data_IF_622357009026
#
_entry.id   IF_622357009026
#
_cell.length_a   1.000
_cell.length_b   1.000
_cell.length_c   1.000
_cell.angle_alpha   90.00
_cell.angle_beta   90.00
_cell.angle_gamma   90.00
#
_symmetry.space_group_name_H-M   'P 1'
#
loop_
_entity.id
_entity.type
_entity.pdbx_description
1 polymer ?
#
# COMPACT_ATOMS: atom_id res chain seq x y z
N UNK A 1 -44.10 -30.58 -18.33
CA UNK A 1 -42.85 -29.59 -18.31
C UNK A 1 -42.41 -29.41 -16.64
N UNK A 2 -41.89 -30.30 -16.12
CA UNK A 2 -41.57 -30.53 -15.09
C UNK A 2 -40.41 -29.42 -14.30
N UNK A 3 -41.39 -28.54 -13.37
CA UNK A 3 -40.35 -27.78 -12.42
C UNK A 3 -39.59 -28.31 -11.96
N UNK A 4 -38.22 -28.45 -12.18
CA UNK A 4 -37.04 -28.73 -11.12
C UNK A 4 -37.95 -27.77 -9.67
N UNK A 5 -37.90 -27.72 -8.84
CA UNK A 5 -37.89 -26.96 -7.59
C UNK A 5 -36.64 -27.06 -6.97
N UNK A 6 -36.04 -26.31 -7.00
CA UNK A 6 -34.44 -25.69 -6.68
C UNK A 6 -34.38 -25.61 -4.74
N UNK A 7 -34.56 -26.36 -4.16
CA UNK A 7 -34.56 -27.07 -3.34
C UNK A 7 -33.51 -25.47 -2.55
N UNK A 8 -34.06 -25.13 -1.20
CA UNK A 8 -33.42 -23.55 -1.01
C UNK A 8 -31.63 -24.13 -0.17
N UNK A 9 -30.96 -23.28 -0.52
CA UNK A 9 -29.45 -23.65 -0.10
C UNK A 9 -29.47 -23.46 1.69
N UNK A 10 -28.79 -24.81 2.48
CA UNK A 10 -29.30 -24.57 3.89
C UNK A 10 -27.88 -23.70 4.80
N UNK A 11 -28.34 -23.48 5.82
CA UNK A 11 -27.10 -22.79 6.48
C UNK A 11 -25.66 -23.37 6.17
N UNK A 12 -25.58 -24.59 6.62
CA UNK A 12 -24.43 -25.43 6.18
C UNK A 12 -24.10 -25.71 4.63
N UNK A 13 -24.48 -25.22 3.87
CA UNK A 13 -24.22 -25.45 2.35
C UNK A 13 -23.34 -23.73 2.18
N UNK A 14 -24.55 -22.99 2.92
CA UNK A 14 -23.61 -21.57 2.64
C UNK A 14 -22.52 -21.16 3.44
N UNK A 15 -22.34 -21.80 4.40
CA UNK A 15 -21.16 -21.72 5.73
C UNK A 15 -19.89 -22.42 4.63
N UNK A 16 -19.88 -23.75 4.63
CA UNK A 16 -19.32 -24.33 3.20
C UNK A 16 -18.86 -23.44 2.54
N UNK A 17 -19.59 -22.61 1.17
CA UNK A 17 -19.33 -22.11 0.05
C UNK A 17 -18.69 -20.69 0.81
N UNK A 18 -18.79 -20.27 2.49
CA UNK A 18 -17.93 -19.23 2.62
C UNK A 18 -16.33 -19.55 3.21
N UNK A 19 -16.29 -20.86 3.47
CA UNK A 19 -14.68 -21.22 4.09
C UNK A 19 -13.75 -21.47 2.69
N UNK A 20 -14.60 -21.62 1.30
CA UNK A 20 -14.19 -22.03 0.38
C UNK A 20 -13.70 -20.55 -0.46
N UNK A 21 -14.67 -19.31 0.09
CA UNK A 21 -13.94 -18.00 -0.38
C UNK A 21 -12.88 -17.68 0.60
N UNK A 22 -11.21 -18.01 -0.21
CA UNK A 22 -10.37 -17.29 0.23
C UNK A 22 -10.25 -16.14 0.19
N UNK A 23 -10.46 -14.91 0.85
CA UNK A 23 -10.36 -13.34 0.62
C UNK A 23 -8.91 -12.88 1.24
N UNK A 24 -7.89 -13.37 0.93
CA UNK A 24 -7.22 -13.03 1.49
C UNK A 24 -6.82 -10.99 1.54
N UNK A 25 -7.15 -10.76 2.75
CA UNK A 25 -6.98 -9.52 2.94
C UNK A 25 -5.76 -8.34 2.99
N UNK A 26 -5.72 -7.83 2.11
CA UNK A 26 -3.83 -7.45 1.90
C UNK A 26 -3.17 -6.34 3.32
N UNK A 27 -2.59 -6.70 3.73
CA UNK A 27 -1.92 -6.26 4.95
C UNK A 27 -0.90 -4.80 4.58
N UNK A 28 -0.25 -5.16 2.87
CA UNK A 28 0.21 -3.80 2.81
C UNK A 28 -0.24 -3.13 1.70
N UNK A 29 -0.69 -1.48 1.70
CA UNK A 29 -1.05 -0.80 0.78
C UNK A 29 0.14 -0.35 0.22
N UNK A 30 -0.29 -0.40 -1.59
CA UNK A 30 0.99 0.03 -2.17
C UNK A 30 0.48 1.63 -2.75
N UNK A 31 0.75 2.82 -2.61
CA UNK A 31 0.26 3.83 -3.35
C UNK A 31 1.34 4.51 -4.27
N UNK A 32 0.64 5.02 -5.04
CA UNK A 32 1.73 6.14 -6.02
C UNK A 32 0.76 7.25 -6.57
N UNK A 33 1.25 8.26 -6.45
CA UNK A 33 1.28 9.65 -7.17
C UNK A 33 0.68 9.59 -8.75
N UNK A 34 0.88 8.74 -9.76
CA UNK A 34 0.81 8.54 -11.12
C UNK A 34 1.08 7.44 -11.40
N UNK A 35 0.21 6.87 -12.67
CA UNK A 35 0.34 5.53 -13.24
C UNK A 35 1.63 5.39 -13.84
N UNK A 36 2.44 6.07 -14.04
CA UNK A 36 3.71 6.24 -14.65
C UNK A 36 5.00 5.75 -13.38
N UNK A 37 4.61 5.79 -12.37
CA UNK A 37 5.48 5.59 -11.20
C UNK A 37 5.23 3.76 -10.98
N UNK A 38 4.15 3.35 -12.02
CA UNK A 38 4.11 1.66 -11.86
C UNK A 38 5.34 0.70 -11.64
N UNK A 39 6.36 0.97 -12.99
CA UNK A 39 7.21 -0.05 -13.27
C UNK A 39 8.17 0.26 -12.19
N UNK A 40 8.36 1.45 -11.34
CA UNK A 40 9.14 1.50 -10.28
C UNK A 40 8.86 1.06 -9.09
N UNK A 41 7.39 0.72 -9.07
CA UNK A 41 7.02 0.70 -7.73
C UNK A 41 6.67 -0.82 -7.61
N UNK A 42 6.23 -1.47 -8.64
CA UNK A 42 5.69 -2.94 -9.00
C UNK A 42 7.28 -3.91 -8.18
N UNK A 43 8.22 -3.71 -8.27
CA UNK A 43 9.24 -4.03 -7.55
C UNK A 43 9.50 -4.38 -5.69
N UNK A 44 7.94 -3.68 -5.30
CA UNK A 44 7.59 -3.51 -4.27
C UNK A 44 6.78 -4.61 -3.97
N UNK A 45 5.98 -4.86 -4.74
CA UNK A 45 4.87 -5.68 -4.68
C UNK A 45 5.15 -6.94 -5.10
N UNK A 46 6.18 -7.64 -6.01
CA UNK A 46 6.73 -8.81 -6.41
C UNK A 46 7.73 -9.20 -4.80
N UNK A 47 8.30 -8.33 -4.37
CA UNK A 47 9.14 -9.16 -2.97
C UNK A 47 7.88 -8.93 -1.40
N UNK A 48 6.26 -8.65 -1.86
CA UNK A 48 5.34 -8.95 -0.95
C UNK A 48 5.20 -10.50 -1.94
N UNK A 49 4.90 -10.57 -2.55
CA UNK A 49 4.30 -11.65 -3.56
C UNK A 49 5.38 -13.07 -3.26
N UNK A 50 6.30 -12.50 -3.19
CA UNK A 50 7.76 -13.40 -2.86
C UNK A 50 7.60 -13.69 -1.36
N UNK A 51 7.22 -12.94 -0.81
CA UNK A 51 7.00 -13.37 0.92
C UNK A 51 5.33 -13.96 1.31
N UNK A 52 4.58 -14.25 0.79
CA UNK A 52 3.53 -14.60 0.95
C UNK A 52 2.64 -13.75 1.28
N UNK A 53 2.98 -11.86 1.36
CA UNK A 53 2.34 -11.04 1.94
C UNK A 53 1.14 -10.35 1.04
N UNK A 54 0.00 -10.14 0.99
CA UNK A 54 -1.18 -10.18 0.44
C UNK A 54 -1.11 -8.37 0.50
N UNK A 55 -1.34 -7.59 -0.30
CA UNK A 55 -1.29 -6.46 -0.82
C UNK A 55 -1.98 -5.67 -1.86
N UNK A 56 -2.52 -4.34 -1.92
CA UNK A 56 -3.48 -3.85 -2.37
C UNK A 56 -2.64 -2.88 -3.45
N UNK A 57 -2.46 -2.28 -4.62
CA UNK A 57 -2.33 -1.14 -5.44
C UNK A 57 -2.95 -0.02 -5.61
N UNK A 58 -2.72 1.42 -5.64
CA UNK A 58 -4.05 2.33 -5.44
C UNK A 58 -3.27 3.36 -6.14
N UNK A 59 -3.78 3.88 -7.27
CA UNK A 59 -2.85 5.17 -7.53
C UNK A 59 -4.02 6.59 -7.40
N UNK A 60 -3.26 7.58 -6.61
CA UNK A 60 -3.77 8.48 -5.81
C UNK A 60 -2.50 9.99 -5.29
N UNK A 61 -2.68 10.81 -6.02
CA UNK A 61 -2.14 11.92 -5.77
C UNK A 61 -1.84 12.84 -5.07
N UNK A 62 -1.15 13.39 -3.90
CA UNK A 62 -1.54 14.33 -2.78
C UNK A 62 -1.62 15.66 -3.24
N UNK A 63 -0.95 15.77 -4.47
CA UNK A 63 -1.18 17.25 -5.00
C UNK A 63 -2.66 17.39 -5.84
N UNK A 64 -3.29 16.29 -6.73
CA UNK A 64 -4.33 16.22 -7.38
C UNK A 64 -5.57 15.60 -6.68
N UNK A 65 -5.49 14.84 -5.98
CA UNK A 65 -6.42 13.77 -5.14
C UNK A 65 -6.43 13.85 -3.92
N UNK A 66 -6.16 14.94 -3.34
CA UNK A 66 -5.99 14.95 -1.67
C UNK A 66 -6.57 14.45 -0.74
N UNK A 67 -7.96 14.74 -0.66
CA UNK A 67 -8.98 13.90 -0.21
C UNK A 67 -9.06 12.34 -0.16
N UNK A 68 -8.59 11.71 -1.40
CA UNK A 68 -8.61 10.45 -1.46
C UNK A 68 -7.66 9.94 -0.66
N UNK A 69 -6.33 10.07 -0.85
CA UNK A 69 -5.31 10.17 0.18
C UNK A 69 -6.11 10.42 1.62
N UNK A 70 -5.99 11.17 1.97
CA UNK A 70 -6.74 11.19 3.45
C UNK A 70 -7.61 10.27 3.96
N UNK A 71 -8.30 9.85 3.20
CA UNK A 71 -9.59 8.89 3.43
C UNK A 71 -8.90 7.39 3.40
N UNK A 72 -8.42 7.27 2.03
CA UNK A 72 -7.34 6.20 2.19
C UNK A 72 -6.33 5.82 3.58
N UNK A 73 -5.60 6.60 3.60
CA UNK A 73 -5.07 6.54 5.39
C UNK A 73 -5.82 6.42 6.44
N UNK A 74 -6.46 6.95 6.11
CA UNK A 74 -7.18 7.34 7.96
C UNK A 74 -8.15 6.01 7.90
N UNK A 75 -8.48 5.28 6.70
CA UNK A 75 -9.00 4.38 7.40
C UNK A 75 -8.47 3.13 7.09
N UNK A 76 -7.07 3.09 6.77
CA UNK A 76 -6.45 1.77 6.64
C UNK A 76 -6.11 0.86 7.42
N UNK A 77 -5.83 1.10 8.86
CA UNK A 77 -6.06 0.13 9.95
C UNK A 77 -6.96 -0.26 9.87
N UNK A 78 -8.39 -0.13 9.82
CA UNK A 78 -9.59 -0.51 9.91
C UNK A 78 -10.00 -0.98 8.81
N UNK A 79 -9.37 -1.00 7.63
CA UNK A 79 -9.26 -2.44 6.36
C UNK A 79 -8.18 -3.19 6.49
N UNK A 80 -7.58 -3.64 7.42
CA UNK A 80 -6.74 -4.62 7.81
C UNK A 80 -5.18 -4.03 7.43
N UNK A 81 -4.98 -3.37 6.88
CA UNK A 81 -3.56 -2.73 6.38
C UNK A 81 -3.04 -2.88 7.82
N UNK A 82 -1.42 -2.96 7.81
CA UNK A 82 -0.44 -3.12 8.66
C UNK A 82 0.81 -2.22 8.18
N UNK A 83 1.05 -1.93 6.84
CA UNK A 83 2.14 -1.19 6.30
C UNK A 83 1.69 0.00 5.11
N UNK A 84 2.18 0.77 5.21
CA UNK A 84 1.79 1.78 3.95
C UNK A 84 3.37 1.84 3.05
N UNK A 85 3.22 1.65 1.64
CA UNK A 85 4.74 2.04 0.90
C UNK A 85 3.83 2.91 -0.14
N UNK A 86 4.63 4.44 0.01
CA UNK A 86 4.19 5.23 -0.80
C UNK A 86 5.23 5.86 -1.84
N UNK A 87 4.83 6.13 -3.19
CA UNK A 87 5.86 6.34 -3.74
C UNK A 87 5.68 7.57 -4.27
N UNK A 88 6.57 8.85 -4.25
CA UNK A 88 6.01 9.93 -5.28
C UNK A 88 7.93 10.17 -5.34
N UNK A 89 7.88 11.18 -6.70
CA UNK A 89 9.04 12.14 -7.20
C UNK A 89 8.81 13.67 -7.41
N UNK A 90 9.92 14.24 -7.68
CA UNK A 90 9.76 15.61 -7.71
C UNK A 90 9.97 16.27 -5.94
N UNK A 91 8.74 17.08 -6.16
CA UNK A 91 8.42 17.58 -4.30
C UNK A 91 7.34 15.51 -3.88
N UNK A 92 8.08 15.19 -3.86
CA UNK A 92 7.43 13.53 -2.88
C UNK A 92 6.79 13.99 -1.86
N UNK A 93 5.36 14.58 -1.42
CA UNK A 93 4.90 14.79 -0.27
C UNK A 93 3.60 13.42 -0.50
N UNK A 94 3.45 12.50 -1.06
CA UNK A 94 2.49 11.30 -0.82
C UNK A 94 3.31 10.92 0.20
N UNK A 95 4.23 10.43 0.39
CA UNK A 95 4.57 9.55 1.66
C UNK A 95 4.15 10.46 3.19
N UNK A 96 4.59 11.53 3.05
CA UNK A 96 4.48 12.89 4.23
C UNK A 96 3.26 12.54 4.79
N UNK A 97 2.60 12.74 3.93
CA UNK A 97 0.39 13.04 3.50
C UNK A 97 0.41 11.63 4.38
N UNK A 98 0.77 10.43 3.86
CA UNK A 98 0.22 9.25 4.17
C UNK A 98 0.32 9.15 5.93
N UNK A 99 1.54 9.41 5.89
CA UNK A 99 2.34 9.56 7.92
C UNK A 99 1.40 10.15 7.97
N UNK A 100 0.88 11.28 7.77
CA UNK A 100 0.07 12.58 8.65
C UNK A 100 -1.15 12.00 9.13
N UNK A 101 -1.87 10.79 8.07
CA UNK A 101 -3.08 10.72 8.07
C UNK A 101 -3.33 9.18 8.80
N UNK A 102 -2.11 8.42 9.01
CA UNK A 102 -2.47 7.22 9.78
C UNK A 102 -1.48 6.88 10.86
N UNK A 103 -2.08 5.64 11.61
CA UNK A 103 -0.44 5.54 12.63
C UNK A 103 -0.22 3.69 12.33
N UNK A 104 -0.09 3.87 11.25
CA UNK A 104 0.30 2.46 10.91
C UNK A 104 1.45 2.95 10.28
N UNK A 105 2.52 2.46 10.36
CA UNK A 105 4.18 2.85 9.56
C UNK A 105 4.34 3.02 8.07
N UNK A 106 4.70 3.83 7.70
CA UNK A 106 4.59 4.32 6.55
C UNK A 106 6.41 4.53 5.88
N UNK A 107 6.39 3.49 4.42
CA UNK A 107 7.43 3.31 4.15
C UNK A 107 7.50 4.19 2.82
N UNK A 108 8.42 5.75 2.46
CA UNK A 108 8.57 5.96 1.48
C UNK A 108 9.29 5.50 0.37
N UNK A 109 9.23 5.71 -0.92
CA UNK A 109 10.21 5.56 -1.89
C UNK A 109 10.17 6.60 -2.77
N UNK A 110 11.59 7.25 -3.06
CA UNK A 110 11.67 8.60 -3.78
C UNK A 110 11.59 7.92 -5.35
N UNK A 111 11.02 8.41 -6.05
CA UNK A 111 11.04 7.92 -7.31
C UNK A 111 12.20 9.06 -8.09
N UNK A 112 12.57 8.51 -9.27
CA UNK A 112 13.94 9.00 -9.47
C UNK A 112 12.95 10.29 -10.91
N UNK A 113 13.16 11.25 -10.71
CA UNK A 113 12.89 12.40 -11.41
C UNK A 113 14.00 12.64 -12.35
N UNK A 114 13.60 14.13 -13.79
CA UNK A 114 14.99 14.12 -14.84
C UNK A 114 15.68 15.18 -14.29
N UNK A 115 14.72 16.15 -13.37
CA UNK A 115 15.50 16.89 -12.92
C UNK A 115 16.73 17.23 -11.87
N UNK A 116 16.41 16.66 -10.85
CA UNK A 116 17.34 16.28 -10.17
C UNK A 116 17.87 14.81 -9.34
N UNK A 117 17.91 14.20 -10.46
CA UNK A 117 18.91 12.84 -10.01
C UNK A 117 17.73 12.19 -8.84
N UNK A 118 16.67 12.88 -8.48
CA UNK A 118 15.47 12.08 -7.16
C UNK A 118 16.07 12.91 -5.79
N UNK A 119 17.07 13.52 -5.80
CA UNK A 119 17.44 14.26 -4.60
C UNK A 119 16.69 15.39 -4.05
N UNK A 120 15.75 15.51 -4.94
CA UNK A 120 14.28 16.71 -4.76
C UNK A 120 13.50 15.25 -3.51
N UNK A 121 13.06 14.29 -4.53
CA UNK A 121 11.64 13.23 -4.33
C UNK A 121 12.82 12.77 -3.17
N UNK A 122 13.94 12.57 -2.56
CA UNK A 122 14.66 12.09 -1.39
C UNK A 122 14.43 12.48 -0.13
N UNK A 123 15.04 14.02 -0.54
CA UNK A 123 15.06 15.15 0.66
C UNK A 123 13.57 15.32 1.23
N UNK A 124 12.35 15.42 0.33
CA UNK A 124 11.08 15.61 0.69
C UNK A 124 10.43 14.61 1.69
N UNK A 125 11.04 13.46 0.82
CA UNK A 125 10.29 12.20 1.76
C UNK A 125 10.76 11.78 2.55
N UNK A 126 12.49 11.93 3.30
CA UNK A 126 13.03 11.92 4.06
C UNK A 126 13.06 12.46 5.13
N UNK A 127 13.33 14.37 5.12
CA UNK A 127 13.49 15.15 5.82
C UNK A 127 12.11 15.23 6.78
N UNK A 128 11.13 14.39 7.46
CA UNK A 128 10.38 14.62 8.44
C UNK A 128 9.87 15.71 9.09
N UNK A 129 9.92 16.14 9.65
CA UNK A 129 9.01 17.14 11.60
C UNK A 129 9.43 15.77 12.35
N UNK A 130 9.54 16.26 13.67
CA UNK A 130 9.58 15.62 14.91
C UNK A 130 7.61 15.09 14.47
N UNK A 131 7.86 13.50 15.47
CA UNK A 131 6.24 13.35 15.68
C UNK A 131 5.36 12.65 13.99
N UNK A 132 6.13 13.13 12.77
CA UNK A 132 5.41 12.36 12.25
C UNK A 132 6.44 11.32 10.75
N UNK A 133 6.63 10.36 11.35
CA UNK A 133 7.80 9.65 10.71
C UNK A 133 7.72 9.12 9.56
N UNK A 134 8.61 9.01 8.13
CA UNK A 134 8.76 8.10 7.18
C UNK A 134 9.86 7.48 6.76
N UNK A 135 9.60 6.15 6.76
CA UNK A 135 10.66 5.47 6.76
C UNK A 135 11.18 5.29 4.89
N UNK A 136 11.81 5.85 4.87
CA UNK A 136 12.49 6.58 3.73
C UNK A 136 13.40 4.97 3.24
N UNK A 137 12.78 4.79 1.93
CA UNK A 137 14.60 4.05 1.14
C UNK A 137 15.06 4.91 0.43
N UNK A 138 15.63 4.26 -0.05
CA UNK A 138 16.94 4.82 -1.38
C UNK A 138 15.96 5.15 -2.43
N UNK A 139 16.16 6.21 -3.21
CA UNK A 139 15.67 6.25 -4.49
C UNK A 139 15.43 5.00 -5.64
N UNK A 140 14.81 4.93 -6.41
CA UNK A 140 13.96 4.07 -6.86
C UNK A 140 14.18 2.52 -6.18
N UNK A 141 13.92 2.41 -5.09
CA UNK A 141 14.15 1.37 -3.90
C UNK A 141 13.20 0.33 -3.66
N UNK A 142 11.92 0.45 -4.35
CA UNK A 142 10.52 -0.09 -3.89
C UNK A 142 11.06 -1.82 -3.56
N UNK A 143 11.56 -2.34 -4.12
CA UNK A 143 12.35 -3.35 -3.63
C UNK A 143 12.33 -3.46 -2.30
N UNK A 144 13.09 -2.79 -1.82
CA UNK A 144 13.50 -2.76 -0.07
C UNK A 144 12.54 -2.20 0.67
N UNK A 145 11.72 -1.32 0.44
CA UNK A 145 10.30 -1.05 0.53
C UNK A 145 9.77 -2.38 0.94
N UNK A 146 9.17 -3.20 -0.08
CA UNK A 146 8.75 -4.07 0.07
C UNK A 146 9.10 -5.28 0.92
N UNK A 147 11.02 -5.41 1.16
CA UNK A 147 10.99 -6.59 2.06
C UNK A 147 11.16 -5.62 3.38
N UNK A 148 11.58 -4.63 3.93
CA UNK A 148 11.03 -3.60 5.21
C UNK A 148 9.80 -3.69 5.52
N UNK A 149 8.96 -4.00 4.76
CA UNK A 149 7.35 -4.03 5.06
C UNK A 149 7.18 -5.46 6.00
N UNK A 150 7.40 -6.82 5.20
CA UNK A 150 7.79 -8.29 5.06
C UNK A 150 8.16 -8.24 6.98
N UNK A 151 9.60 -7.47 7.05
CA UNK A 151 10.15 -7.99 7.93
C UNK A 151 9.10 -6.93 8.91
N UNK A 152 8.44 -5.52 8.97
CA UNK A 152 8.04 -5.19 10.35
C UNK A 152 6.86 -6.04 10.08
N UNK A 153 5.64 -6.49 9.60
CA UNK A 153 4.82 -7.42 9.61
C UNK A 153 5.25 -8.55 10.73
N UNK A 154 6.53 -9.46 9.78
CA UNK A 154 6.88 -10.82 10.63
C UNK A 154 7.37 -10.66 12.27
N UNK A 155 7.11 -9.07 12.61
CA UNK A 155 7.77 -9.05 13.54
C UNK A 155 6.49 -8.64 15.05
N UNK A 156 5.70 -8.56 13.94
CA UNK A 156 4.26 -7.87 14.40
C UNK A 156 3.40 -9.09 14.77
N UNK A 157 3.64 -10.65 14.43
CA UNK A 157 3.06 -11.68 14.96
C UNK A 157 4.05 -12.99 16.02
#
# INVERSE_FOLDING_TARGET
MSEETQQPATLSSVEELFEEIEVEQPQVGIIMGSKNDKPKMQPAGQALEDAGIAYEVRVMSAHRDPDLVVDYCTNAKMRGLKVIIAGAGMSAALPGVAAAHTELPVIGVPILGKSLGGLDALLSAVQMPPGVPVACVAIDGAKNAGVLATRIINLAG
#
